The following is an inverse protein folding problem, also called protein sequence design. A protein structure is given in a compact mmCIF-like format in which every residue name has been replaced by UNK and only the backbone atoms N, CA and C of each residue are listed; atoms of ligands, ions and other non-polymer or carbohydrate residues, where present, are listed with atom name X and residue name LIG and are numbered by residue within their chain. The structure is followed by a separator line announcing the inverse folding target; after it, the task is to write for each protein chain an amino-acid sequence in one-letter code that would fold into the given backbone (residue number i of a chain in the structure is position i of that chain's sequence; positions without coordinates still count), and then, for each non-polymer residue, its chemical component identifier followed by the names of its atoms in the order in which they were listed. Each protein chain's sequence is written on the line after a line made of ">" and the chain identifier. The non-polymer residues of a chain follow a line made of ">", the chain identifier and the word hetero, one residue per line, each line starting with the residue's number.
data_IF_291677138047
#
_entry.id   IF_291677138047
#
_cell.length_a   1.000
_cell.length_b   1.000
_cell.length_c   1.000
_cell.angle_alpha   90.00
_cell.angle_beta   90.00
_cell.angle_gamma   90.00
#
_symmetry.space_group_name_H-M   'P 1'
#
loop_
_entity.id
_entity.type
_entity.pdbx_description
1 polymer ?
#
# COMPACT_ATOMS: atom_id res chain seq x y z
N UNK A 1 21.38 -16.15 -1.56
CA UNK A 1 19.94 -17.35 -1.71
C UNK A 1 19.36 -15.78 -1.98
N UNK A 2 17.98 -15.90 -2.56
CA UNK A 2 17.17 -15.01 -2.46
C UNK A 2 15.69 -15.35 -1.99
N UNK A 3 15.67 -14.32 -0.79
CA UNK A 3 14.53 -14.47 -0.02
C UNK A 3 13.56 -13.75 -0.43
N UNK A 4 12.19 -14.21 -0.38
CA UNK A 4 10.79 -13.16 -0.55
C UNK A 4 9.54 -13.56 0.42
N UNK A 5 9.45 -12.64 1.19
CA UNK A 5 8.02 -13.12 1.78
C UNK A 5 8.71 -13.00 3.54
N UNK A 6 8.20 -13.63 4.61
CA UNK A 6 8.24 -13.86 5.39
C UNK A 6 9.65 -13.98 5.80
N UNK A 7 10.40 -14.71 5.31
CA UNK A 7 12.01 -15.34 5.14
C UNK A 7 12.89 -13.72 5.62
N UNK A 8 12.52 -13.13 4.22
CA UNK A 8 12.93 -11.65 3.94
C UNK A 8 12.38 -10.84 4.87
N UNK A 9 11.27 -10.68 5.38
CA UNK A 9 10.95 -10.16 6.41
C UNK A 9 11.87 -10.35 7.83
N UNK A 10 11.82 -11.26 7.81
CA UNK A 10 12.95 -11.76 9.37
C UNK A 10 14.28 -11.20 8.97
N UNK A 11 14.82 -11.68 8.04
CA UNK A 11 16.11 -11.21 8.02
C UNK A 11 16.56 -9.40 7.88
N UNK A 12 15.58 -8.76 7.68
CA UNK A 12 15.64 -7.71 6.89
C UNK A 12 16.62 -6.76 8.05
N UNK A 13 16.68 -6.68 9.43
CA UNK A 13 16.94 -6.13 10.57
C UNK A 13 18.20 -6.17 10.36
N UNK A 14 19.06 -7.40 9.94
CA UNK A 14 20.43 -7.91 9.79
C UNK A 14 20.90 -7.42 8.53
N UNK A 15 20.30 -7.46 7.42
CA UNK A 15 20.58 -6.82 6.43
C UNK A 15 19.98 -5.90 5.40
N UNK A 16 19.77 -5.04 5.86
CA UNK A 16 18.75 -3.92 5.38
C UNK A 16 19.10 -3.19 4.06
N UNK A 17 20.15 -2.95 3.54
CA UNK A 17 21.01 -2.98 2.07
C UNK A 17 20.41 -3.27 1.38
N UNK A 18 20.29 -5.04 1.52
CA UNK A 18 20.22 -5.77 0.48
C UNK A 18 18.76 -6.33 0.43
N UNK A 19 17.72 -5.83 1.43
CA UNK A 19 16.51 -6.32 1.63
C UNK A 19 15.15 -5.12 1.07
N UNK A 20 14.65 -5.10 -0.05
CA UNK A 20 13.68 -4.28 -0.82
C UNK A 20 12.32 -4.62 -0.41
N UNK A 21 12.14 -3.58 -0.12
CA UNK A 21 10.48 -3.65 0.06
C UNK A 21 9.64 -2.34 -0.33
N UNK A 22 8.65 -2.34 -0.16
CA UNK A 22 8.29 -0.81 -0.86
C UNK A 22 7.99 -0.48 -2.45
N UNK A 23 8.46 -1.58 -3.06
CA UNK A 23 8.93 -1.56 -4.36
C UNK A 23 8.34 -0.96 -5.49
N UNK A 24 6.84 -0.73 -4.83
CA UNK A 24 5.83 -0.72 -5.74
C UNK A 24 5.67 0.82 -5.51
N UNK A 25 5.83 1.35 -4.97
CA UNK A 25 6.30 2.98 -4.77
C UNK A 25 7.31 3.53 -5.95
N UNK A 26 7.90 2.74 -6.34
CA UNK A 26 9.41 3.02 -6.92
C UNK A 26 8.81 2.78 -9.00
N UNK A 27 8.03 1.66 -9.01
CA UNK A 27 7.65 0.94 -10.36
C UNK A 27 7.32 2.09 -11.06
N UNK A 28 7.72 2.39 -12.56
CA UNK A 28 7.32 3.45 -13.03
C UNK A 28 7.35 4.37 -12.89
N UNK A 29 8.60 4.98 -12.33
CA UNK A 29 9.00 6.13 -11.69
C UNK A 29 10.30 6.15 -11.74
N UNK A 30 10.81 8.20 -12.57
CA UNK A 30 12.06 8.63 -12.76
C UNK A 30 12.83 8.49 -11.45
N UNK A 31 13.64 8.44 -11.81
CA UNK A 31 15.29 8.75 -10.79
C UNK A 31 14.96 10.17 -9.89
N UNK A 32 15.06 10.86 -10.72
CA UNK A 32 14.59 12.38 -10.67
C UNK A 32 13.53 13.01 -9.65
N UNK A 33 12.57 11.85 -9.83
CA UNK A 33 11.46 12.44 -9.55
C UNK A 33 11.47 12.78 -7.83
N UNK A 34 10.54 14.09 -7.75
CA UNK A 34 10.69 14.53 -5.73
C UNK A 34 10.62 13.34 -5.31
N UNK A 35 9.38 12.22 -5.87
CA UNK A 35 8.53 11.96 -4.88
C UNK A 35 9.91 10.37 -4.15
N UNK A 36 10.37 9.81 -5.54
CA UNK A 36 11.50 9.26 -5.31
C UNK A 36 13.20 9.79 -4.62
N UNK A 37 13.06 10.87 -4.92
CA UNK A 37 14.03 11.63 -3.98
C UNK A 37 13.85 11.34 -2.22
N UNK A 38 12.41 11.68 -1.86
CA UNK A 38 11.92 11.43 -0.88
C UNK A 38 12.15 10.11 -0.05
N UNK A 39 12.15 8.94 -1.14
CA UNK A 39 11.42 7.59 -0.95
C UNK A 39 13.53 7.39 -0.54
N UNK A 40 14.38 7.98 -1.33
CA UNK A 40 16.02 7.70 -0.76
C UNK A 40 15.95 7.88 0.15
N UNK A 41 15.59 8.97 1.12
CA UNK A 41 16.07 9.44 2.24
C UNK A 41 14.74 8.61 3.79
N UNK A 42 14.02 7.78 2.82
CA UNK A 42 13.38 6.85 3.98
C UNK A 42 13.78 5.33 3.83
N UNK A 43 14.55 4.90 2.19
CA UNK A 43 14.69 3.22 2.66
C UNK A 43 16.36 2.63 2.92
N UNK A 44 16.41 1.69 3.46
CA UNK A 44 18.03 1.75 3.84
C UNK A 44 18.66 0.99 3.00
N UNK A 45 18.16 0.63 1.90
CA UNK A 45 18.41 -0.03 0.80
C UNK A 45 18.96 0.90 -0.55
N UNK A 46 19.29 1.13 -1.57
CA UNK A 46 19.88 1.87 -2.67
C UNK A 46 19.00 1.94 -3.59
N UNK A 47 18.54 3.44 -3.59
CA UNK A 47 17.81 3.06 -5.12
C UNK A 47 19.03 4.29 -5.62
N UNK A 48 18.89 3.73 -7.07
CA UNK A 48 20.08 4.49 -8.18
C UNK A 48 19.24 4.23 -9.33
N UNK A 49 20.34 5.36 -10.47
CA UNK A 49 19.74 5.50 -11.85
C UNK A 49 20.04 4.47 -12.97
N UNK A 50 18.47 3.86 -13.09
CA UNK A 50 18.55 2.98 -14.21
C UNK A 50 19.07 3.63 -15.27
N UNK A 51 19.34 2.43 -16.32
CA UNK A 51 20.07 2.80 -17.93
C UNK A 51 19.08 3.79 -18.30
N UNK A 52 17.98 3.82 -18.44
CA UNK A 52 16.90 4.43 -19.13
C UNK A 52 16.49 5.95 -18.44
N UNK A 53 17.10 6.04 -16.99
CA UNK A 53 17.42 7.11 -16.59
C UNK A 53 15.53 6.93 -15.41
N UNK A 54 15.05 6.07 -14.98
CA UNK A 54 14.27 5.04 -13.69
C UNK A 54 14.59 5.08 -12.82
N UNK A 55 13.65 4.91 -11.68
CA UNK A 55 14.56 4.18 -10.47
C UNK A 55 14.57 3.01 -10.24
N UNK A 56 15.56 2.27 -10.30
CA UNK A 56 16.11 0.73 -9.91
C UNK A 56 16.69 1.01 -8.70
N UNK A 57 16.48 -0.30 -8.12
CA UNK A 57 17.62 -0.58 -6.28
C UNK A 57 18.78 -1.39 -6.71
N UNK A 58 19.43 -1.42 -6.11
CA UNK A 58 20.87 -1.96 -5.71
C UNK A 58 20.56 -2.97 -4.75
N UNK A 59 21.21 -4.57 -4.81
CA UNK A 59 21.20 -5.31 -4.49
C UNK A 59 22.20 -6.39 -4.34
N UNK A 60 23.16 -6.81 -3.43
CA UNK A 60 24.11 -8.00 -3.98
C UNK A 60 25.02 -7.09 -4.72
N UNK A 61 25.27 -6.27 -5.39
CA UNK A 61 26.41 -5.67 -6.07
C UNK A 61 25.95 -5.50 -7.29
N UNK A 62 24.01 -6.03 -8.08
CA UNK A 62 23.22 -5.60 -8.72
C UNK A 62 22.44 -4.80 -9.01
N UNK A 63 22.14 -4.23 -9.98
CA UNK A 63 21.31 -3.06 -10.25
C UNK A 63 20.26 -4.41 -10.67
N UNK A 64 18.60 -3.59 -9.89
CA UNK A 64 17.33 -4.28 -10.43
C UNK A 64 16.33 -3.31 -10.52
N UNK A 65 15.35 -3.37 -11.75
CA UNK A 65 14.04 -2.89 -12.37
C UNK A 65 13.37 -2.96 -10.94
N UNK A 66 12.18 -1.91 -10.68
CA UNK A 66 11.46 -2.00 -9.53
C UNK A 66 10.12 -3.47 -10.09
N UNK A 67 10.35 -3.44 -11.65
CA UNK A 67 9.64 -4.50 -12.46
C UNK A 67 10.06 -6.16 -11.83
N UNK A 68 11.54 -5.97 -11.97
CA UNK A 68 12.42 -7.59 -11.74
C UNK A 68 12.15 -8.03 -10.21
N UNK A 69 11.86 -6.82 -9.38
CA UNK A 69 12.17 -7.24 -8.02
C UNK A 69 10.32 -7.56 -7.35
N UNK A 70 9.37 -6.69 -8.37
CA UNK A 70 8.18 -7.48 -8.05
C UNK A 70 7.85 -8.34 -9.05
N UNK A 71 8.51 -8.96 -9.91
CA UNK A 71 8.32 -10.26 -10.67
C UNK A 71 8.51 -11.48 -9.72
N UNK A 72 9.44 -10.88 -8.80
CA UNK A 72 9.68 -12.09 -7.56
C UNK A 72 8.99 -12.55 -6.64
N UNK A 73 7.93 -11.12 -6.39
CA UNK A 73 7.35 -11.85 -5.59
C UNK A 73 6.24 -12.21 -6.43
N UNK A 74 5.52 -11.97 -7.61
CA UNK A 74 4.62 -12.36 -9.08
C UNK A 74 5.01 -13.92 -9.04
N UNK A 75 6.16 -14.37 -9.09
CA UNK A 75 6.59 -15.82 -9.02
C UNK A 75 6.49 -16.46 -7.55
N UNK A 76 6.69 -15.84 -6.43
CA UNK A 76 6.07 -16.81 -5.05
C UNK A 76 4.76 -16.83 -5.65
N UNK A 77 3.81 -15.89 -5.82
CA UNK A 77 2.70 -15.63 -5.77
C UNK A 77 1.74 -17.21 -6.77
N UNK A 78 2.73 -17.14 -7.55
CA UNK A 78 2.47 -18.47 -8.77
C UNK A 78 2.93 -19.88 -8.29
N UNK A 79 4.36 -19.81 -7.78
CA UNK A 79 4.28 -20.92 -7.15
C UNK A 79 3.83 -21.24 -5.89
N UNK A 80 3.12 -20.38 -5.27
CA UNK A 80 1.46 -20.76 -4.68
C UNK A 80 0.63 -21.50 -5.33
N UNK A 81 -0.21 -20.80 -5.81
CA UNK A 81 -1.11 -21.21 -7.22
C UNK A 81 -0.84 -22.48 -7.26
N UNK A 82 0.43 -22.68 -7.81
CA UNK A 82 1.05 -24.37 -9.10
C UNK A 82 0.88 -25.42 -7.33
N UNK A 83 1.55 -24.69 -6.35
CA UNK A 83 1.86 -26.34 -5.29
C UNK A 83 0.09 -26.25 -4.23
N UNK A 84 -1.18 -25.11 -4.90
CA UNK A 84 -2.56 -25.39 -4.48
C UNK A 84 -3.27 -26.22 -5.37
N UNK A 85 -2.98 -26.32 -7.03
CA UNK A 85 -3.44 -26.63 -8.08
C UNK A 85 -3.02 -27.95 -8.56
N UNK A 86 -1.99 -28.10 -8.09
CA UNK A 86 -0.98 -29.22 -8.83
C UNK A 86 -0.71 -29.28 -10.51
N UNK A 87 -0.48 -28.29 -10.91
CA UNK A 87 -0.39 -27.93 -12.51
C UNK A 87 0.04 -26.58 -12.60
N UNK A 88 0.71 -26.36 -13.36
CA UNK A 88 1.43 -25.12 -13.92
C UNK A 88 0.46 -24.00 -14.27
N UNK A 89 0.71 -22.62 -13.86
CA UNK A 89 0.18 -21.27 -13.43
C UNK A 89 0.75 -20.84 -14.66
N UNK A 90 0.05 -20.30 -16.17
CA UNK A 90 0.59 -19.49 -17.42
C UNK A 90 -0.34 -18.03 -17.23
N UNK A 91 -1.28 -17.92 -16.76
CA UNK A 91 -2.10 -16.92 -16.69
C UNK A 91 -2.63 -15.95 -15.72
N UNK A 92 -2.64 -14.71 -15.52
CA UNK A 92 -3.00 -14.24 -14.57
C UNK A 92 -3.62 -12.63 -14.88
N UNK A 93 -4.20 -12.47 -13.59
CA UNK A 93 -4.79 -10.61 -13.50
C UNK A 93 -4.20 -10.39 -12.35
N UNK A 94 -3.78 -9.01 -12.83
CA UNK A 94 -3.09 -8.40 -11.60
C UNK A 94 -3.58 -7.19 -11.67
N UNK A 95 -3.46 -6.78 -10.19
CA UNK A 95 -4.21 -5.84 -9.46
C UNK A 95 -2.81 -4.47 -9.72
N UNK A 96 -3.92 -2.83 -10.00
CA UNK A 96 -3.12 -2.04 -9.50
C UNK A 96 -3.93 -0.94 -9.09
N UNK A 97 -2.91 0.14 -8.06
CA UNK A 97 -4.34 1.46 -7.82
C UNK A 97 -4.47 1.90 -8.79
N UNK A 98 -5.72 2.37 -8.81
CA UNK A 98 -6.82 2.85 -9.80
C UNK A 98 -6.03 4.00 -9.96
N UNK A 99 -5.17 4.96 -9.51
CA UNK A 99 -4.80 6.22 -9.86
C UNK A 99 -3.28 6.34 -10.32
N UNK A 100 -2.46 4.96 -10.79
CA UNK A 100 -1.26 4.04 -11.41
C UNK A 100 -1.56 5.41 -13.21
N UNK A 101 0.00 5.98 -13.34
CA UNK A 101 -0.35 6.54 -14.91
C UNK A 101 -0.16 5.14 -15.44
N UNK A 102 0.63 5.69 -17.29
CA UNK A 102 0.45 4.73 -18.37
C UNK A 102 1.99 3.65 -18.02
N UNK A 103 2.75 4.26 -17.74
CA UNK A 103 4.41 3.98 -16.85
C UNK A 103 3.85 2.71 -16.00
N UNK A 104 3.40 3.28 -15.02
CA UNK A 104 3.22 2.24 -13.36
C UNK A 104 2.52 1.03 -13.94
N UNK A 105 1.34 1.00 -15.11
CA UNK A 105 0.61 0.11 -15.29
C UNK A 105 1.73 -0.84 -16.09
N UNK A 106 2.75 0.07 -17.33
CA UNK A 106 3.09 -0.77 -18.08
C UNK A 106 4.39 -1.82 -17.41
N UNK A 107 4.64 -0.88 -16.52
CA UNK A 107 6.18 -1.51 -15.48
C UNK A 107 5.34 -2.70 -14.43
N UNK A 108 4.25 -2.58 -14.53
CA UNK A 108 3.70 -4.19 -13.57
C UNK A 108 3.19 -4.94 -14.31
N UNK A 109 2.89 -4.70 -15.25
CA UNK A 109 2.02 -5.75 -16.71
C UNK A 109 3.71 -6.75 -16.92
N UNK A 110 4.77 -5.68 -16.97
CA UNK A 110 6.45 -6.26 -17.60
C UNK A 110 6.59 -7.24 -16.13
N UNK A 111 6.43 -7.00 -15.11
CA UNK A 111 6.61 -7.73 -14.18
C UNK A 111 6.09 -9.18 -14.19
N UNK A 112 4.74 -8.81 -14.36
CA UNK A 112 4.08 -10.44 -14.81
C UNK A 112 4.64 -11.31 -15.61
N UNK A 113 5.13 -10.48 -16.78
CA UNK A 113 6.08 -11.23 -17.89
C UNK A 113 7.26 -12.00 -17.29
N UNK A 114 7.81 -10.90 -16.50
CA UNK A 114 9.23 -11.60 -16.16
C UNK A 114 9.00 -12.42 -15.09
N UNK A 115 7.93 -12.70 -14.45
CA UNK A 115 7.31 -13.97 -13.61
C UNK A 115 6.88 -15.24 -14.31
N UNK A 116 6.86 -14.60 -15.51
CA UNK A 116 6.69 -16.01 -16.43
C UNK A 116 5.18 -15.84 -16.62
N UNK A 117 4.32 -15.26 -16.44
CA UNK A 117 2.75 -15.50 -16.25
C UNK A 117 2.49 -13.88 -17.37
N UNK A 118 1.28 -14.69 -18.42
CA UNK A 118 0.85 -14.30 -19.29
C UNK A 118 -0.05 -13.05 -18.87
N UNK A 119 0.06 -11.75 -18.73
CA UNK A 119 -0.79 -10.99 -18.26
C UNK A 119 -2.26 -11.00 -18.43
N UNK A 120 -3.34 -11.30 -18.42
CA UNK A 120 -4.66 -11.23 -19.11
C UNK A 120 -5.46 -9.81 -19.06
N UNK A 121 -5.08 -9.45 -17.52
CA UNK A 121 -5.42 -8.26 -17.54
C UNK A 121 -5.14 -7.31 -16.46
N UNK A 122 -4.85 -6.30 -16.46
CA UNK A 122 -4.43 -5.46 -15.45
C UNK A 122 -6.17 -4.71 -15.06
N UNK A 123 -6.05 -4.90 -13.50
CA UNK A 123 -7.63 -3.97 -12.80
C UNK A 123 -6.95 -3.50 -11.77
N UNK A 124 -7.93 -2.54 -11.98
CA UNK A 124 -8.12 -1.14 -10.72
C UNK A 124 -8.28 -2.14 -9.66
N UNK A 125 -7.43 -2.18 -8.37
CA UNK A 125 -7.56 -2.33 -7.20
C UNK A 125 -9.22 -2.11 -6.64
N UNK A 126 -10.19 -0.72 -6.33
CA UNK A 126 -11.18 0.04 -6.14
C UNK A 126 -12.17 -1.58 -6.84
N UNK A 127 -11.82 -1.17 -8.32
CA UNK A 127 -12.93 -2.15 -9.14
C UNK A 127 -12.85 -3.33 -8.57
N UNK A 128 -11.76 -4.13 -8.52
CA UNK A 128 -11.77 -5.82 -8.12
C UNK A 128 -12.49 -5.62 -6.85
N UNK A 129 -12.23 -4.82 -5.90
CA UNK A 129 -12.79 -4.65 -4.34
C UNK A 129 -14.96 -4.84 -5.15
N UNK A 130 -14.80 -3.51 -5.62
CA UNK A 130 -16.40 -3.64 -6.13
C UNK A 130 -17.03 -5.16 -6.52
N UNK A 131 -15.89 -5.62 -7.49
CA UNK A 131 -16.55 -6.97 -8.55
C UNK A 131 -16.42 -8.07 -6.86
N UNK A 132 -15.91 -7.96 -5.99
CA UNK A 132 -15.91 -9.20 -5.04
C UNK A 132 -17.37 -8.43 -3.66
N UNK A 133 -17.44 -7.53 -3.82
CA UNK A 133 -18.18 -7.12 -2.80
C UNK A 133 -20.02 -7.05 -3.93
N UNK A 134 -20.12 -7.11 -5.00
CA UNK A 134 -21.14 -6.92 -5.56
C UNK A 134 -21.48 -8.11 -6.80
N UNK A 135 -20.64 -9.11 -6.41
CA UNK A 135 -21.26 -10.29 -7.10
C UNK A 135 -22.29 -11.00 -6.84
N UNK A 136 -22.78 -10.86 -5.27
CA UNK A 136 -24.32 -11.57 -5.04
C UNK A 136 -25.26 -10.40 -4.94
N UNK A 137 -24.92 -9.10 -5.15
CA UNK A 137 -25.93 -8.12 -5.47
C UNK A 137 -26.68 -8.25 -6.68
N UNK A 138 -28.07 -7.79 -6.63
CA UNK A 138 -29.36 -7.94 -7.43
C UNK A 138 -29.76 -6.22 -7.55
N UNK A 139 -29.65 -5.94 -6.65
CA UNK A 139 -30.40 -4.15 -6.63
C UNK A 139 -28.74 -3.13 -6.56
N UNK A 140 -29.87 -1.95 -7.58
CA UNK A 140 -29.25 -1.15 -8.07
C UNK A 140 -28.19 -0.03 -6.97
N UNK A 141 -27.07 0.01 -6.96
CA UNK A 141 -26.23 0.76 -5.86
C UNK A 141 -25.42 1.61 -6.01
N UNK A 142 -25.32 3.01 -5.81
CA UNK A 142 -24.06 3.42 -5.56
C UNK A 142 -23.30 3.21 -4.57
N UNK A 143 -21.91 2.55 -4.44
CA UNK A 143 -20.97 2.63 -3.41
C UNK A 143 -19.62 3.40 -3.86
N UNK A 144 -19.04 3.83 -2.40
CA UNK A 144 -17.65 4.47 -2.52
C UNK A 144 -17.03 3.13 -2.01
N UNK A 145 -15.92 2.59 -2.59
CA UNK A 145 -14.57 2.10 -2.58
C UNK A 145 -13.47 3.22 -1.49
N UNK A 146 -13.35 2.84 -0.63
CA UNK A 146 -12.25 3.52 0.27
C UNK A 146 -10.84 2.83 0.55
N UNK A 147 -10.01 2.72 -0.13
CA UNK A 147 -8.62 1.79 -0.02
C UNK A 147 -7.64 2.51 0.47
N UNK A 148 -7.19 1.70 1.85
CA UNK A 148 -6.07 2.74 2.50
C UNK A 148 -5.22 1.85 2.23
N UNK A 149 -4.16 1.31 2.04
CA UNK A 149 -3.16 0.04 2.03
C UNK A 149 -1.99 0.94 2.68
N UNK A 150 -0.84 -0.18 2.42
CA UNK A 150 0.24 0.10 3.51
C UNK A 150 1.21 1.75 2.26
N UNK A 151 0.76 1.83 0.82
CA UNK A 151 1.50 3.33 0.23
C UNK A 151 0.64 3.92 -0.79
N UNK A 152 -0.16 3.57 -0.35
CA UNK A 152 -1.72 3.95 -1.91
C UNK A 152 -2.59 4.09 -0.83
N UNK A 153 -3.34 5.29 -1.36
CA UNK A 153 -4.65 5.57 -0.93
C UNK A 153 -5.45 5.97 -2.49
N UNK A 154 -6.41 5.19 -2.13
CA UNK A 154 -7.51 5.25 -3.79
C UNK A 154 -8.69 5.64 -2.92
N UNK A 155 -10.28 6.05 -3.69
CA UNK A 155 -11.05 6.58 -3.88
C UNK A 155 -12.10 5.74 -5.01
N UNK A 156 -12.31 5.22 -5.39
CA UNK A 156 -13.31 5.07 -6.49
C UNK A 156 -15.09 5.37 -6.22
N UNK A 157 -15.76 6.24 -6.62
CA UNK A 157 -17.45 5.95 -7.00
C UNK A 157 -17.61 4.99 -7.85
N UNK A 158 -18.61 4.04 -7.48
CA UNK A 158 -19.14 2.85 -8.81
C UNK A 158 -20.95 2.86 -8.29
N UNK A 159 -21.64 2.40 -9.59
CA UNK A 159 -22.96 2.02 -9.68
C UNK A 159 -22.30 0.54 -9.97
N UNK A 160 -23.04 -0.14 -9.14
CA UNK A 160 -23.43 -1.91 -9.09
C UNK A 160 -25.06 -1.89 -9.34
N UNK A 161 -25.16 -2.53 -10.76
CA UNK A 161 -26.44 -3.19 -10.50
C UNK A 161 -26.86 -4.34 -11.99
N UNK A 162 -27.92 -5.10 -11.98
CA UNK A 162 -28.04 -5.57 -12.91
C UNK A 162 -26.81 -6.42 -13.56
N UNK A 163 -25.35 -7.15 -12.78
CA UNK A 163 -24.43 -7.38 -13.34
C UNK A 163 -23.40 -6.43 -13.89
N UNK A 164 -23.84 -5.19 -14.19
CA UNK A 164 -22.83 -3.84 -14.66
C UNK A 164 -22.25 -3.42 -13.12
N UNK A 165 -21.05 -3.15 -13.20
CA UNK A 165 -20.13 -2.56 -12.68
C UNK A 165 -19.45 -1.23 -13.32
N UNK A 166 -19.95 -0.29 -13.12
CA UNK A 166 -19.56 1.27 -13.80
C UNK A 166 -18.90 2.32 -12.83
N UNK A 167 -16.93 2.68 -13.38
CA UNK A 167 -16.74 3.17 -12.49
C UNK A 167 -17.39 4.68 -12.68
N UNK A 168 -17.96 5.48 -12.06
CA UNK A 168 -18.04 6.95 -12.03
C UNK A 168 -17.39 7.94 -12.15
N UNK A 169 -16.12 7.93 -10.87
CA UNK A 169 -15.12 8.39 -10.79
C UNK A 169 -14.41 7.86 -9.87
N UNK A 170 -12.73 8.22 -9.79
CA UNK A 170 -11.97 7.92 -8.85
C UNK A 170 -10.78 8.92 -8.88
N UNK A 171 -10.09 8.55 -7.46
CA UNK A 171 -9.26 9.94 -6.68
C UNK A 171 -8.15 8.80 -6.34
N UNK A 172 -7.01 9.46 -6.01
CA UNK A 172 -6.64 8.84 -4.67
C UNK A 172 -5.29 10.17 -4.39
N UNK A 173 -4.34 9.62 -3.48
CA UNK A 173 -2.82 9.69 -3.29
C UNK A 173 -1.74 8.25 -3.24
N UNK A 174 -1.20 8.51 -4.37
CA UNK A 174 -0.22 7.17 -4.74
C UNK A 174 1.05 7.50 -3.79
N UNK A 175 0.99 8.34 -2.82
CA UNK A 175 2.31 8.25 -1.62
C UNK A 175 1.41 8.75 -0.03
N UNK A 176 0.50 7.76 -0.16
CA UNK A 176 -0.64 8.23 1.07
C UNK A 176 -0.88 6.70 1.94
N UNK A 177 -0.07 6.25 2.68
CA UNK A 177 -0.57 4.81 3.23
C UNK A 177 0.25 4.66 4.78
N UNK A 178 -0.08 3.22 4.88
CA UNK A 178 0.81 2.66 6.22
C UNK A 178 2.31 3.06 6.67
N UNK A 179 2.42 2.89 5.79
CA UNK A 179 4.22 3.27 5.80
C UNK A 179 4.56 4.98 6.33
N UNK A 180 3.59 6.01 5.83
CA UNK A 180 3.75 7.18 6.55
C UNK A 180 2.89 7.35 7.60
N UNK A 181 1.91 6.61 8.44
CA UNK A 181 2.16 6.51 9.68
C UNK A 181 2.67 6.00 10.68
N UNK A 182 3.45 4.82 10.40
CA UNK A 182 4.89 4.06 10.69
C UNK A 182 5.92 5.32 11.04
N UNK A 183 5.86 5.90 9.80
CA UNK A 183 7.06 7.13 10.28
C UNK A 183 6.80 8.60 11.40
N UNK A 184 5.72 8.47 11.33
CA UNK A 184 4.79 9.53 12.17
C UNK A 184 5.33 9.46 13.62
N UNK A 185 5.16 7.86 13.81
CA UNK A 185 5.31 6.83 15.07
C UNK A 185 7.17 6.45 15.30
N UNK A 186 7.76 6.43 14.31
CA UNK A 186 8.79 6.38 14.11
C UNK A 186 9.49 7.71 14.59
N UNK A 187 9.62 8.55 14.22
CA UNK A 187 9.98 10.25 14.21
C UNK A 187 9.34 10.70 16.12
N UNK A 188 8.62 10.19 16.19
CA UNK A 188 8.13 10.76 17.77
C UNK A 188 8.58 9.95 18.59
N UNK A 189 9.13 8.36 18.42
CA UNK A 189 10.04 7.53 19.34
C UNK A 189 11.39 7.71 19.29
N UNK A 190 11.75 8.46 18.02
CA UNK A 190 13.37 8.52 18.03
C UNK A 190 13.58 10.26 18.61
N UNK A 191 12.38 10.90 18.74
CA UNK A 191 12.52 11.94 19.44
C UNK A 191 12.61 12.22 20.68
N UNK A 192 11.62 11.66 21.56
CA UNK A 192 11.76 10.75 22.54
C UNK A 192 12.61 10.04 22.76
N UNK A 193 13.36 9.33 22.21
CA UNK A 193 14.76 8.94 22.93
C UNK A 193 15.78 9.95 22.85
N UNK A 194 16.11 10.64 21.76
CA UNK A 194 17.08 11.96 21.89
C UNK A 194 17.04 13.15 22.41
N UNK A 195 15.10 13.03 23.15
CA UNK A 195 15.41 13.65 24.67
C UNK A 195 15.85 13.32 25.85
N UNK A 196 15.57 12.19 25.96
CA UNK A 196 16.13 11.44 26.70
C UNK A 196 17.78 10.72 26.98
N UNK A 197 18.65 10.34 26.36
CA UNK A 197 19.50 9.46 25.86
C UNK A 197 20.52 10.82 25.19
N UNK A 198 20.27 11.64 24.36
CA UNK A 198 21.20 12.97 23.47
C UNK A 198 21.45 12.21 22.65
N UNK A 199 20.90 11.10 22.03
CA UNK A 199 21.48 10.37 20.96
C UNK A 199 19.99 9.91 19.62
N UNK A 200 20.45 10.44 18.31
CA UNK A 200 19.38 9.72 17.56
C UNK A 200 19.32 8.71 16.65
N UNK A 201 18.53 7.66 17.22
CA UNK A 201 18.33 6.60 16.00
C UNK A 201 18.46 6.86 14.94
N UNK A 202 18.19 7.58 14.46
CA UNK A 202 18.44 7.79 13.26
C UNK A 202 19.13 7.57 12.78
N UNK A 203 20.03 8.28 12.77
CA UNK A 203 21.72 7.92 12.85
C UNK A 203 22.26 6.07 12.89
N UNK A 204 21.76 5.70 13.15
CA UNK A 204 22.33 4.23 13.70
C UNK A 204 21.20 3.58 12.76
N UNK A 205 21.92 2.80 11.25
CA UNK A 205 20.83 1.84 10.36
C UNK A 205 20.27 1.10 11.58
N UNK A 206 20.76 0.13 12.35
CA UNK A 206 20.45 -0.83 12.36
C UNK A 206 19.30 -0.59 13.83
N UNK A 207 19.64 0.38 14.61
CA UNK A 207 18.45 0.98 15.41
C UNK A 207 17.53 1.53 14.93
N UNK A 208 17.50 2.18 14.01
CA UNK A 208 16.49 2.63 12.99
C UNK A 208 15.40 1.72 12.25
N UNK A 209 15.74 0.63 11.58
CA UNK A 209 15.20 -0.32 11.18
C UNK A 209 14.59 -1.40 12.56
N UNK A 210 15.02 -1.75 13.61
CA UNK A 210 14.28 -1.82 14.62
C UNK A 210 13.47 -1.62 15.12
N UNK A 211 13.81 -0.28 15.03
CA UNK A 211 13.14 1.45 15.82
C UNK A 211 11.55 1.12 14.58
N UNK A 212 11.49 1.01 12.96
CA UNK A 212 10.41 0.73 12.16
C UNK A 212 9.43 -0.24 12.42
N UNK A 213 10.30 -1.43 12.43
CA UNK A 213 9.38 -2.49 12.57
C UNK A 213 8.72 -3.05 14.26
N UNK A 214 9.01 -1.85 15.43
CA UNK A 214 8.41 -1.83 16.44
C UNK A 214 7.37 -0.96 16.38
N UNK A 215 7.55 0.27 15.49
CA UNK A 215 6.48 0.97 14.92
C UNK A 215 5.74 0.50 14.27
N UNK A 216 5.32 0.11 13.18
CA UNK A 216 4.63 -1.00 12.30
C UNK A 216 3.85 -1.62 13.31
N UNK A 217 4.09 -2.48 14.41
CA UNK A 217 3.95 -3.26 15.11
C UNK A 217 3.00 -2.57 16.35
N UNK A 218 3.45 -1.51 16.90
CA UNK A 218 2.66 -0.78 17.84
C UNK A 218 1.61 -0.28 17.54
N UNK A 219 1.41 0.49 16.02
CA UNK A 219 0.80 1.12 15.06
C UNK A 219 -0.70 -0.12 14.85
N UNK A 220 -0.42 -1.20 14.92
CA UNK A 220 -1.43 -2.17 14.95
C UNK A 220 -1.99 -2.88 16.13
N UNK A 221 -1.44 -2.90 16.41
CA UNK A 221 -1.77 -3.43 18.39
C UNK A 221 -2.70 -2.33 18.38
N UNK A 222 -2.48 -1.16 18.39
CA UNK A 222 -3.16 0.31 19.01
C UNK A 222 -4.26 0.37 18.47
N UNK A 223 -4.38 -0.65 16.81
CA UNK A 223 -5.82 -0.60 16.52
C UNK A 223 -6.73 -1.42 17.57
N UNK A 224 -6.43 -2.12 18.25
CA UNK A 224 -7.14 -3.37 18.91
C UNK A 224 -7.23 -2.64 20.31
N UNK A 225 -5.79 -2.37 20.84
CA UNK A 225 -5.71 -2.05 22.47
C UNK A 225 -5.78 -0.37 22.85
N UNK A 226 -5.63 0.28 23.80
CA UNK A 226 -6.11 1.50 24.19
C UNK A 226 -3.96 2.19 24.09
N UNK A 227 -3.26 1.21 24.43
CA UNK A 227 -2.34 1.42 24.99
C UNK A 227 -1.24 0.36 24.56
N UNK A 228 -0.34 0.51 23.90
CA UNK A 228 0.68 -0.74 23.79
C UNK A 228 2.48 0.10 24.32
N UNK A 229 3.15 -1.14 24.83
CA UNK A 229 4.82 -0.73 25.16
C UNK A 229 5.38 -1.09 23.87
N UNK A 230 6.63 0.17 23.10
CA UNK A 230 7.32 -0.26 22.95
C UNK A 230 9.03 -0.49 23.21
N UNK A 231 9.60 -1.58 23.44
CA UNK A 231 10.64 -2.34 24.26
C UNK A 231 11.50 -3.13 23.45
N UNK A 232 12.78 -2.24 23.10
CA UNK A 232 13.72 -2.47 22.50
C UNK A 232 15.03 -2.28 23.59
N UNK A 233 15.16 -3.71 23.99
CA UNK A 233 16.88 -4.00 24.51
C UNK A 233 17.73 -3.52 23.62
N UNK A 234 18.59 -2.91 24.08
CA UNK A 234 20.20 -2.86 23.59
C UNK A 234 19.93 -1.95 22.34
N UNK A 235 19.49 -1.43 21.97
CA UNK A 235 18.80 -0.43 20.89
C UNK A 235 19.91 0.22 20.43
N UNK A 236 20.71 1.01 20.65
CA UNK A 236 22.02 1.01 20.42
C UNK A 236 23.08 1.39 21.89
N UNK A 237 24.30 1.86 21.40
CA UNK A 237 25.75 2.12 22.72
C UNK A 237 26.12 3.22 22.59
N UNK A 238 26.23 3.81 23.91
CA UNK A 238 26.85 5.02 23.98
C UNK A 238 28.72 4.71 24.41
N UNK A 239 29.34 5.47 23.73
CA UNK A 239 30.86 5.26 23.84
C UNK A 239 31.31 6.45 24.94
N UNK A 240 31.67 6.69 26.37
CA UNK A 240 32.41 7.31 27.10
C UNK A 240 33.47 6.90 28.10
N UNK A 241 34.30 7.89 27.81
CA UNK A 241 35.59 7.19 29.05
C UNK A 241 36.00 6.12 28.55
N UNK A 242 35.78 5.19 27.36
CA UNK A 242 36.62 4.14 26.84
C UNK A 242 35.50 2.90 27.59
N UNK A 243 34.54 3.04 27.90
CA UNK A 243 33.36 2.37 28.43
C UNK A 243 31.92 2.07 27.27
N UNK A 244 31.33 1.02 26.97
CA UNK A 244 30.52 0.77 25.92
C UNK A 244 29.33 0.67 26.87
N UNK A 245 28.03 1.23 27.18
CA UNK A 245 27.05 1.49 27.46
C UNK A 245 25.82 1.41 26.46
N UNK A 246 25.24 0.02 26.97
CA UNK A 246 24.08 -0.24 26.28
C UNK A 246 23.12 0.76 26.38
N UNK A 247 21.78 1.12 25.47
CA UNK A 247 20.47 1.44 25.42
C UNK A 247 19.85 0.78 25.46
N UNK A 248 18.15 1.21 25.99
CA UNK A 248 17.32 0.68 25.84
C UNK A 248 15.97 2.00 25.47
N UNK A 249 15.37 1.53 24.61
CA UNK A 249 14.33 2.27 24.20
C UNK A 249 12.94 1.38 25.15
N UNK A 250 12.02 2.04 25.80
CA UNK A 250 11.19 1.92 26.64
C UNK A 250 9.67 2.47 26.75
N UNK A 251 8.95 2.55 25.92
CA UNK A 251 8.05 4.05 25.81
C UNK A 251 6.60 3.15 25.49
N UNK A 252 5.88 3.75 26.45
CA UNK A 252 4.49 3.89 26.47
C UNK A 252 3.76 4.83 25.63
N UNK A 253 2.99 3.88 24.65
CA UNK A 253 2.09 4.56 23.23
C UNK A 253 0.81 4.72 23.92
N UNK A 254 -0.26 5.73 23.71
CA UNK A 254 -1.48 5.70 23.12
C UNK A 254 -1.84 5.54 22.24
N UNK A 255 -3.13 5.17 22.01
CA UNK A 255 -3.96 5.26 20.59
C UNK A 255 -4.49 6.78 20.58
N UNK A 256 -4.48 7.73 21.55
CA UNK A 256 -5.10 8.94 21.42
C UNK A 256 -3.64 9.88 21.10
N UNK A 257 -2.57 9.65 21.66
CA UNK A 257 -0.94 9.55 21.34
C UNK A 257 -0.86 9.37 19.51
N UNK A 258 -1.20 8.50 19.12
CA UNK A 258 -0.87 7.79 17.83
C UNK A 258 -1.63 8.84 16.93
N UNK A 259 -3.21 8.69 17.48
CA UNK A 259 -4.62 9.55 16.76
C UNK A 259 -4.24 11.08 16.28
N UNK A 260 -3.37 12.00 17.52
CA UNK A 260 -2.69 13.11 17.36
C UNK A 260 -1.67 13.13 16.21
N UNK A 261 -0.75 12.61 16.45
CA UNK A 261 0.56 11.93 15.27
C UNK A 261 0.11 12.13 13.97
N UNK A 262 -0.83 11.13 13.74
CA UNK A 262 -1.53 11.00 12.15
C UNK A 262 -2.49 11.77 11.90
N UNK A 263 -3.27 12.81 12.78
CA UNK A 263 -4.54 13.39 12.30
C UNK A 263 -4.14 14.32 10.84
N UNK A 264 -2.99 14.70 10.34
CA UNK A 264 -3.03 15.02 8.98
C UNK A 264 -3.30 14.20 7.92
N UNK A 265 -2.83 12.81 8.43
CA UNK A 265 -2.55 11.94 7.24
C UNK A 265 -3.89 11.32 7.21
N UNK A 266 -4.78 11.16 7.94
CA UNK A 266 -6.30 10.83 7.59
C UNK A 266 -7.19 12.00 7.19
N UNK A 267 -6.97 13.39 7.34
CA UNK A 267 -7.64 14.47 6.60
C UNK A 267 -6.90 14.70 5.36
N UNK A 268 -5.91 14.18 5.03
CA UNK A 268 -5.58 14.22 3.36
C UNK A 268 -6.36 13.26 2.72
N UNK A 269 -6.85 12.17 3.12
CA UNK A 269 -7.45 11.21 2.51
C UNK A 269 -9.07 11.88 1.96
N UNK A 270 -9.66 12.51 3.00
CA UNK A 270 -11.04 13.15 2.83
C UNK A 270 -11.12 14.11 1.45
N UNK A 271 -9.59 14.71 0.40
CA UNK A 271 -9.86 15.74 -0.09
C UNK A 271 -10.31 14.97 -1.42
N UNK A 272 -9.52 14.43 -1.97
CA UNK A 272 -9.60 12.92 -2.94
C UNK A 272 -11.14 12.04 -3.06
N UNK A 273 -11.69 12.29 -1.91
CA UNK A 273 -13.09 11.92 -1.40
C UNK A 273 -14.22 12.61 -2.33
N UNK A 274 -14.05 13.69 -1.93
CA UNK A 274 -14.34 15.35 -2.09
C UNK A 274 -14.10 15.47 -3.73
N UNK A 275 -13.43 15.01 -3.79
CA UNK A 275 -13.23 14.99 -6.08
C UNK A 275 -14.20 14.23 -6.45
N UNK A 276 -13.68 12.98 -5.76
CA UNK A 276 -14.25 11.41 -6.49
C UNK A 276 -15.72 11.81 -6.66
N UNK A 277 -16.60 12.27 -5.63
CA UNK A 277 -18.24 12.47 -5.19
C UNK A 277 -18.29 13.49 -6.49
N UNK A 278 -17.51 14.68 -6.53
CA UNK A 278 -17.65 16.10 -7.39
C UNK A 278 -17.74 15.26 -9.21
N UNK A 279 -16.62 14.30 -9.01
CA UNK A 279 -16.54 13.96 -10.43
C UNK A 279 -17.15 13.06 -10.82
N UNK A 280 -18.37 11.92 -9.95
CA UNK A 280 -19.35 11.69 -10.31
C UNK A 280 -20.55 12.06 -9.73
N UNK A 281 -20.66 13.02 -10.10
CA UNK A 281 -22.03 14.20 -9.71
C UNK A 281 -22.59 13.34 -8.46
N UNK A 282 -22.60 12.91 -7.77
CA UNK A 282 -23.24 12.58 -6.47
C UNK A 282 -22.66 13.42 -4.84
N UNK A 283 -23.29 13.00 -4.04
CA UNK A 283 -23.07 13.37 -2.84
C UNK A 283 -22.87 12.40 -1.82
N UNK A 284 -22.46 12.55 -0.69
CA UNK A 284 -22.23 11.63 0.29
C UNK A 284 -23.29 10.79 1.06
N UNK A 285 -25.11 11.56 0.85
CA UNK A 285 -25.91 11.09 1.31
C UNK A 285 -26.50 10.08 0.05
N UNK A 286 -25.93 10.19 -1.50
CA UNK A 286 -26.64 9.04 -2.36
C UNK A 286 -25.74 7.71 -2.91
N UNK A 287 -24.51 7.68 -1.91
CA UNK A 287 -23.89 6.70 -1.45
C UNK A 287 -24.75 5.89 -0.75
N UNK A 288 -24.92 4.28 -1.25
CA UNK A 288 -25.55 3.44 -0.56
C UNK A 288 -24.39 2.85 0.66
N UNK A 289 -23.30 2.21 0.00
CA UNK A 289 -22.57 1.82 0.88
C UNK A 289 -21.17 2.31 0.78
N UNK A 290 -20.30 2.14 1.83
CA UNK A 290 -18.81 2.56 1.44
C UNK A 290 -18.30 1.16 2.16
N UNK A 291 -17.27 0.58 1.47
CA UNK A 291 -16.64 -0.38 1.58
C UNK A 291 -15.31 0.07 1.97
N UNK A 292 -14.57 -0.74 2.83
CA UNK A 292 -13.16 -0.44 3.50
C UNK A 292 -12.37 -1.42 2.94
N UNK A 293 -11.07 -1.36 2.17
CA UNK A 293 -10.10 -2.14 1.61
C UNK A 293 -9.08 -1.61 2.47
N UNK A 294 -7.61 -2.12 2.58
CA UNK A 294 -6.66 -2.01 2.59
C UNK A 294 -6.46 -2.34 4.23
N UNK A 295 -5.36 -2.66 4.80
CA UNK A 295 -5.09 -3.14 6.34
C UNK A 295 -4.85 -1.82 7.21
N UNK A 296 -4.66 -0.75 6.53
CA UNK A 296 -4.44 0.61 7.46
C UNK A 296 -5.83 1.40 7.49
N UNK A 297 -7.00 0.98 7.10
CA UNK A 297 -8.66 1.08 7.33
C UNK A 297 -9.11 0.28 9.06
N UNK A 298 -7.71 -0.35 8.73
CA UNK A 298 -8.32 -1.08 10.25
C UNK A 298 -8.13 0.13 11.46
N UNK A 299 -7.36 0.69 11.56
CA UNK A 299 -7.19 2.03 12.85
C UNK A 299 -8.79 2.70 13.12
N UNK A 300 -9.02 2.44 13.83
CA UNK A 300 -10.25 3.10 14.76
C UNK A 300 -10.61 4.08 14.05
N UNK A 301 -10.16 5.09 14.14
CA UNK A 301 -9.67 6.86 13.94
C UNK A 301 -9.98 6.71 12.25
N UNK A 302 -9.68 6.00 11.54
CA UNK A 302 -9.95 6.20 9.71
C UNK A 302 -11.19 5.65 9.43
N UNK A 303 -11.82 4.33 10.46
CA UNK A 303 -13.39 4.21 10.32
C UNK A 303 -13.93 5.84 10.80
N UNK A 304 -13.64 6.04 11.88
CA UNK A 304 -14.64 7.15 12.41
C UNK A 304 -14.42 8.51 11.59
N UNK A 305 -13.39 8.58 10.94
CA UNK A 305 -13.82 9.62 10.14
C UNK A 305 -13.87 9.39 8.54
N UNK A 306 -14.20 8.56 8.01
CA UNK A 306 -15.05 7.74 7.17
C UNK A 306 -16.38 7.80 7.14
N UNK A 307 -16.43 7.24 8.37
CA UNK A 307 -18.41 7.10 8.87
C UNK A 307 -18.74 8.92 8.71
N UNK A 308 -18.21 9.73 9.45
CA UNK A 308 -18.40 11.07 9.54
C UNK A 308 -18.64 11.74 8.27
N UNK A 309 -17.68 11.59 7.34
CA UNK A 309 -17.61 12.08 6.15
C UNK A 309 -19.50 11.47 4.78
N UNK A 310 -19.05 10.18 5.24
CA UNK A 310 -19.72 9.72 4.33
C UNK A 310 -21.56 9.44 5.10
N UNK A 311 -21.23 10.12 6.36
CA UNK A 311 -22.65 10.02 7.12
C UNK A 311 -23.21 8.44 7.55
N UNK A 312 -22.71 7.52 7.27
CA UNK A 312 -22.89 6.12 7.02
C UNK A 312 -21.81 5.06 7.69
N UNK A 313 -22.24 3.96 8.26
CA UNK A 313 -20.93 3.00 9.10
C UNK A 313 -20.30 1.97 7.91
N UNK A 314 -19.44 2.23 7.35
CA UNK A 314 -18.18 1.26 7.09
C UNK A 314 -18.88 -0.37 6.85
N UNK A 315 -19.06 -0.48 5.51
CA UNK A 315 -19.29 -2.10 5.12
C UNK A 315 -18.08 -2.95 5.59
N UNK A 316 -18.81 -4.17 6.49
CA UNK A 316 -17.89 -4.98 6.98
C UNK A 316 -17.78 -6.66 6.50
N UNK A 317 -18.90 -7.28 5.40
CA UNK A 317 -19.09 -7.86 5.20
C UNK A 317 -18.12 -8.80 3.79
N UNK A 318 -17.03 -8.03 3.82
CA UNK A 318 -15.71 -8.11 3.12
C UNK A 318 -14.46 -8.22 3.50
N UNK A 319 -13.66 -8.65 3.55
CA UNK A 319 -12.33 -8.61 4.24
C UNK A 319 -11.21 -8.22 3.84
N UNK A 320 -10.75 -6.60 4.15
CA UNK A 320 -10.13 -5.47 3.91
C UNK A 320 -8.40 -5.90 3.03
N UNK A 321 -8.13 -7.30 3.57
CA UNK A 321 -6.70 -7.77 3.09
C UNK A 321 -6.47 -8.84 2.20
N UNK A 322 -7.98 -9.34 1.54
CA UNK A 322 -8.26 -10.58 0.12
C UNK A 322 -9.38 -9.85 -0.51
N UNK A 323 -10.29 -9.49 -0.23
CA UNK A 323 -11.24 -8.36 -1.70
C UNK A 323 -10.97 -7.99 -2.66
N UNK A 324 -9.51 -7.35 -2.75
CA UNK A 324 -9.05 -7.57 -3.79
C UNK A 324 -9.19 -8.15 -5.08
N UNK A 325 -7.83 -9.46 -3.83
CA UNK A 325 -7.59 -10.95 -4.66
C UNK A 325 -8.93 -11.91 -4.98
N UNK A 326 -9.81 -11.64 -4.37
CA UNK A 326 -10.69 -12.22 -4.83
C UNK A 326 -11.48 -11.73 -5.89
N UNK A 327 -11.72 -10.15 -6.17
CA UNK A 327 -12.16 -9.46 -7.10
C UNK A 327 -11.23 -9.72 -8.64
N UNK A 328 -10.13 -9.93 -8.52
CA UNK A 328 -9.27 -10.04 -9.78
C UNK A 328 -9.01 -11.67 -9.89
N UNK A 329 -9.90 -12.69 -9.08
CA UNK A 329 -9.95 -14.15 -9.36
C UNK A 329 -11.47 -14.12 -10.43
N UNK A 330 -12.40 -13.27 -9.73
CA UNK A 330 -13.57 -13.06 -10.40
C UNK A 330 -13.03 -12.46 -12.04
N UNK A 331 -12.35 -11.36 -12.22
CA UNK A 331 -12.10 -10.96 -13.54
C UNK A 331 -11.97 -12.23 -13.96
N UNK A 332 -10.68 -12.82 -13.52
CA UNK A 332 -10.20 -14.01 -14.46
C UNK A 332 -11.31 -14.66 -14.67
N UNK A 333 -12.24 -15.17 -13.87
CA UNK A 333 -13.37 -15.94 -14.53
C UNK A 333 -14.06 -15.32 -15.55
N UNK A 334 -14.53 -14.16 -15.37
CA UNK A 334 -15.13 -13.29 -16.26
C UNK A 334 -14.39 -13.56 -17.88
N UNK A 335 -13.00 -13.32 -17.69
CA UNK A 335 -12.36 -13.82 -18.97
C UNK A 335 -11.72 -15.03 -19.70
N UNK A 336 -12.52 -16.11 -19.02
CA UNK A 336 -13.02 -17.63 -19.35
C UNK A 336 -14.10 -17.68 -19.65
N UNK A 337 -15.20 -16.98 -18.92
CA UNK A 337 -16.31 -17.22 -19.64
C UNK A 337 -17.30 -18.22 -18.12
N UNK A 338 -16.43 -18.78 -16.99
CA UNK A 338 -17.19 -19.62 -16.43
C UNK A 338 -17.82 -18.19 -15.22
N UNK A 339 -17.27 -16.86 -15.23
CA UNK A 339 -18.35 -16.08 -14.42
C UNK A 339 -19.04 -15.05 -15.15
N UNK A 340 -20.49 -15.31 -15.68
CA UNK A 340 -21.34 -14.96 -16.57
C UNK A 340 -22.16 -13.69 -16.13
N UNK A 341 -23.39 -13.16 -16.53
CA UNK A 341 -23.86 -11.78 -16.33
C UNK A 341 -22.92 -10.69 -15.68
N UNK A 342 -21.61 -10.84 -15.76
CA UNK A 342 -20.87 -8.95 -15.06
C UNK A 342 -20.12 -8.38 -16.50
N UNK A 343 -20.34 -7.62 -16.37
CA UNK A 343 -19.95 -5.92 -17.38
C UNK A 343 -19.14 -5.72 -16.50
N UNK A 344 -18.24 -5.15 -16.77
CA UNK A 344 -17.45 -4.21 -16.09
C UNK A 344 -16.94 -2.95 -17.03
N UNK A 345 -17.42 -1.75 -17.14
CA UNK A 345 -16.82 -0.38 -17.28
C UNK A 345 -16.24 0.41 -16.34
N UNK A 346 -15.13 0.41 -16.75
CA UNK A 346 -13.82 1.37 -16.23
C UNK A 346 -13.55 2.33 -16.24
N UNK A 347 -12.42 3.27 -15.86
CA UNK A 347 -12.57 4.70 -16.66
C UNK A 347 -11.06 5.06 -16.56
N UNK A 348 -10.46 5.66 -17.07
CA UNK A 348 -8.65 6.39 -16.98
C UNK A 348 -8.79 7.60 -15.84
N UNK A 349 -8.09 7.20 -14.89
CA UNK A 349 -7.77 8.16 -13.79
C UNK A 349 -7.20 9.72 -14.38
N UNK A 350 -6.39 9.86 -15.28
CA UNK A 350 -5.62 10.52 -15.72
C UNK A 350 -5.73 11.15 -17.12
N UNK A 351 -6.26 12.41 -17.50
CA UNK A 351 -6.77 13.07 -19.01
C UNK A 351 -4.81 12.95 -19.50
N UNK A 352 -5.66 12.59 -20.74
CA UNK A 352 -4.61 12.35 -21.54
C UNK A 352 -4.51 14.08 -22.93
N UNK A 353 -3.30 14.55 -22.69
CA UNK A 353 -3.00 15.25 -23.89
C UNK A 353 -1.61 15.75 -24.84
N UNK A 354 -1.48 16.64 -25.38
CA UNK A 354 -0.22 16.21 -25.88
C UNK A 354 0.42 17.99 -25.79
N UNK A 355 1.62 18.23 -25.51
CA UNK A 355 1.86 19.48 -25.73
C UNK A 355 2.11 20.13 -26.59
N UNK A 356 1.16 21.34 -26.60
CA UNK A 356 0.77 22.26 -27.89
C UNK A 356 1.91 23.59 -28.33
N UNK A 357 2.46 23.33 -29.31
CA UNK A 357 3.12 25.03 -29.94
C UNK A 357 2.61 26.66 -28.89
N UNK A 358 2.72 26.59 -27.67
CA UNK A 358 2.08 28.27 -27.06
C UNK A 358 3.84 29.28 -27.47
#
# INVERSE_FOLDING_TARGET
>A
ERLIGQPAKRQAVTNGDNTIFAVKRLIGRRFDDPVTKKDTELVPYHIVKGKNGDAWVQAGGEDYSPSQISAFTLQKMKETAESYLGETVTQAVITVPAYFNDAQRQATKDAGQIAGLEVLRIINEPTAAALAYGLDKQDGKTIAVYDLGGGTFDVSILEIGDGVFEVKSTNGDTFLGGEDFDTKLVEWLADKFKAKEGMDLRSDKLALQRLKEAAEKAKIELSSTATTEVNLPFITARMEGGATTPLHLVETVTRADLEKMVADLIQRTLEPCRKALADAGVSAKDIDDVVLVGGMTRMPKVREVVKDFFGKEPHTGVNPDEVVAMGAAIQAGVLQGDVRDVLLLDVTPLSLGIETLG
#
